data_IF_461992454487
#
_entry.id   IF_461992454487
#
_cell.length_a   1.000
_cell.length_b   1.000
_cell.length_c   1.000
_cell.angle_alpha   90.00
_cell.angle_beta   90.00
_cell.angle_gamma   90.00
#
_symmetry.space_group_name_H-M   'P 1'
#
loop_
_entity.id
_entity.type
_entity.pdbx_description
1 polymer ?
#
# COMPACT_ATOMS: atom_id res chain seq x y z
N UNK A 1 9.11 24.50 33.37
CA UNK A 1 8.63 23.33 33.20
C UNK A 1 8.33 23.74 31.03
N UNK A 2 9.01 22.74 30.41
CA UNK A 2 8.63 22.59 29.09
C UNK A 2 7.95 21.64 29.20
N UNK A 3 6.32 22.12 28.35
CA UNK A 3 5.03 21.53 27.81
C UNK A 3 5.65 20.28 27.18
N UNK A 4 6.17 19.14 27.61
CA UNK A 4 6.32 18.01 26.30
C UNK A 4 5.37 17.53 25.99
N UNK A 5 4.71 18.45 24.24
CA UNK A 5 3.76 18.45 23.31
C UNK A 5 3.89 16.78 23.32
N UNK A 6 2.58 15.89 23.67
CA UNK A 6 2.68 14.68 23.35
C UNK A 6 2.66 14.17 21.85
N UNK A 7 3.59 13.77 21.62
CA UNK A 7 4.04 13.04 20.03
C UNK A 7 2.48 12.57 19.89
N UNK A 8 2.30 12.69 18.67
CA UNK A 8 0.88 11.97 17.84
C UNK A 8 1.31 10.05 17.50
N UNK A 9 0.81 9.62 18.08
CA UNK A 9 1.01 8.20 17.34
C UNK A 9 1.38 8.05 15.85
N UNK A 10 0.54 8.70 14.90
CA UNK A 10 1.18 9.25 13.33
C UNK A 10 1.98 9.60 13.13
N UNK A 11 2.82 10.76 14.09
CA UNK A 11 4.11 10.95 13.83
C UNK A 11 4.93 9.64 14.12
N UNK A 12 4.91 8.89 15.18
CA UNK A 12 5.82 7.86 15.23
C UNK A 12 5.91 7.29 14.30
N UNK A 13 4.62 6.63 13.59
CA UNK A 13 5.24 6.02 12.37
C UNK A 13 5.38 6.41 11.10
N UNK A 14 5.36 7.80 11.23
CA UNK A 14 6.32 8.32 10.09
C UNK A 14 7.74 8.52 10.10
N UNK A 15 7.44 8.79 11.60
CA UNK A 15 9.33 8.70 11.81
C UNK A 15 10.04 7.14 11.43
N UNK A 16 9.53 6.21 11.69
CA UNK A 16 9.38 4.82 11.76
C UNK A 16 10.01 4.80 10.41
N UNK A 17 9.44 5.14 9.04
CA UNK A 17 9.53 4.90 7.95
C UNK A 17 11.07 5.44 7.30
N UNK A 18 11.60 6.40 8.46
CA UNK A 18 13.07 6.72 8.04
C UNK A 18 14.27 5.64 8.31
N UNK A 19 13.74 4.27 8.70
CA UNK A 19 14.15 3.09 8.84
C UNK A 19 15.03 2.73 7.27
N UNK A 20 13.97 3.11 6.47
CA UNK A 20 14.10 2.24 5.48
C UNK A 20 15.11 3.46 4.49
N UNK A 21 15.58 4.79 5.56
CA UNK A 21 16.85 5.28 4.80
C UNK A 21 18.17 4.99 4.94
N UNK A 22 18.15 3.67 5.26
CA UNK A 22 19.52 2.72 6.01
C UNK A 22 20.00 2.15 4.75
N UNK A 23 18.57 1.67 3.67
CA UNK A 23 19.01 0.97 2.50
C UNK A 23 18.65 2.13 1.04
N UNK A 24 18.16 2.91 1.22
CA UNK A 24 17.67 4.24 0.31
C UNK A 24 18.34 5.03 1.48
N UNK A 25 20.07 5.47 1.20
CA UNK A 25 19.86 6.85 1.44
C UNK A 25 19.39 8.20 1.04
N UNK A 26 19.85 8.93 1.85
CA UNK A 26 19.33 10.94 1.23
C UNK A 26 20.34 11.22 0.18
N UNK A 27 19.54 11.41 -1.14
CA UNK A 27 19.98 11.55 -2.03
C UNK A 27 20.22 10.82 -3.00
N UNK A 28 19.79 9.58 -2.79
CA UNK A 28 20.15 8.32 -3.69
C UNK A 28 19.66 8.92 -4.95
N UNK A 29 19.86 8.07 -6.21
CA UNK A 29 19.32 7.87 -7.27
C UNK A 29 18.29 6.33 -7.50
N UNK A 30 17.03 6.66 -7.37
CA UNK A 30 16.55 5.14 -7.95
C UNK A 30 15.55 5.22 -8.82
N UNK A 31 15.20 3.62 -9.48
CA UNK A 31 14.49 3.47 -10.14
C UNK A 31 13.18 2.94 -9.25
N UNK A 32 11.77 3.55 -9.47
CA UNK A 32 10.77 3.11 -9.15
C UNK A 32 9.95 2.37 -9.77
N UNK A 33 9.66 0.80 -9.43
CA UNK A 33 8.59 0.31 -10.50
C UNK A 33 7.66 -0.64 -9.74
N UNK A 34 6.70 -1.00 -10.74
CA UNK A 34 5.41 -1.16 -10.14
C UNK A 34 4.42 -0.71 -9.61
N UNK A 35 4.57 0.50 -9.44
CA UNK A 35 3.51 1.73 -9.45
C UNK A 35 2.32 1.52 -9.72
N UNK A 36 0.90 1.45 -8.95
CA UNK A 36 -0.45 1.12 -9.32
C UNK A 36 -0.51 1.94 -10.38
N UNK A 37 -1.30 1.24 -11.67
CA UNK A 37 -2.04 2.08 -12.88
C UNK A 37 -3.35 1.35 -12.82
N UNK A 38 -4.27 1.39 -11.96
CA UNK A 38 -5.62 0.78 -11.86
C UNK A 38 -6.52 2.02 -10.87
N UNK A 39 -7.43 1.67 -10.65
CA UNK A 39 -8.68 2.33 -9.35
C UNK A 39 -8.73 2.13 -8.52
N UNK A 40 -7.94 1.36 -7.76
CA UNK A 40 -7.85 1.31 -6.26
C UNK A 40 -7.23 2.24 -5.26
N UNK A 41 -8.18 2.85 -4.65
CA UNK A 41 -7.54 4.30 -3.92
C UNK A 41 -6.57 3.94 -2.82
N UNK A 42 -6.72 2.56 -2.65
CA UNK A 42 -5.72 2.26 -1.62
C UNK A 42 -4.12 2.19 -1.98
N UNK A 43 -3.92 1.28 -3.53
CA UNK A 43 -2.42 1.39 -3.34
C UNK A 43 -1.94 2.83 -4.16
N UNK A 44 -3.45 3.57 -4.69
CA UNK A 44 -2.61 5.26 -4.76
C UNK A 44 -2.25 5.73 -3.45
N UNK A 45 -2.73 5.61 -2.37
CA UNK A 45 -1.90 6.10 -0.74
C UNK A 45 -0.79 5.93 -0.80
N UNK A 46 -0.31 4.26 -1.01
CA UNK A 46 1.09 3.91 -0.68
C UNK A 46 1.54 4.70 -2.02
N UNK A 47 1.54 4.81 -2.82
CA UNK A 47 2.50 5.05 -4.43
C UNK A 47 2.62 6.31 -3.78
N UNK A 48 1.72 7.70 -3.23
CA UNK A 48 1.84 9.17 -3.06
C UNK A 48 2.60 9.03 -1.86
N UNK A 49 2.36 7.99 -0.87
CA UNK A 49 3.35 8.35 0.51
C UNK A 49 4.82 7.83 -0.17
N UNK A 50 4.52 6.86 -1.04
CA UNK A 50 6.25 6.00 -1.48
C UNK A 50 6.87 7.94 -2.02
N UNK A 51 6.05 8.51 -2.95
CA UNK A 51 6.98 9.79 -3.42
C UNK A 51 6.90 10.81 -2.46
N UNK A 52 5.92 11.34 -2.22
CA UNK A 52 5.92 12.01 -0.74
C UNK A 52 7.32 11.80 0.29
N UNK A 53 7.53 10.41 0.29
CA UNK A 53 9.24 10.00 0.90
C UNK A 53 10.22 9.98 0.40
N UNK A 54 10.51 10.04 -0.81
CA UNK A 54 11.60 10.50 -1.80
C UNK A 54 11.37 11.98 -1.84
N UNK A 55 10.54 12.52 -2.06
CA UNK A 55 10.53 14.17 -2.07
C UNK A 55 11.46 14.72 -0.85
N UNK A 56 10.75 14.10 0.70
CA UNK A 56 10.94 14.53 2.00
C UNK A 56 12.47 14.26 2.42
N UNK A 57 12.89 13.18 1.89
CA UNK A 57 14.37 12.85 1.80
C UNK A 57 15.48 13.08 0.46
N UNK A 58 15.03 13.86 -0.38
CA UNK A 58 15.92 14.23 -1.65
C UNK A 58 16.11 13.27 -2.18
N UNK A 59 15.40 11.89 -2.09
CA UNK A 59 15.94 10.72 -2.93
C UNK A 59 15.53 11.26 -4.86
N UNK A 60 16.48 11.09 -5.63
CA UNK A 60 15.86 11.49 -7.10
C UNK A 60 15.92 10.07 -8.05
N UNK A 61 14.25 10.25 -7.93
CA UNK A 61 13.88 9.54 -9.17
C UNK A 61 14.17 9.46 -10.66
N UNK A 62 15.11 8.98 -10.98
CA UNK A 62 15.40 8.76 -12.33
C UNK A 62 14.29 8.08 -12.99
N UNK A 63 13.42 6.79 -12.97
CA UNK A 63 12.47 6.48 -13.82
C UNK A 63 11.69 6.31 -13.09
N UNK A 64 10.35 5.94 -13.21
CA UNK A 64 9.04 5.07 -13.02
C UNK A 64 8.85 4.40 -13.75
N UNK A 65 8.29 3.16 -13.31
CA UNK A 65 7.70 2.16 -14.59
C UNK A 65 6.62 1.18 -13.93
N UNK A 66 5.52 0.88 -14.34
CA UNK A 66 4.46 0.01 -13.87
C UNK A 66 5.00 -1.31 -14.50
N UNK A 67 4.02 -2.59 -13.84
CA UNK A 67 3.46 -3.61 -14.56
C UNK A 67 3.64 -3.51 -16.13
N UNK A 68 2.87 -2.78 -16.70
CA UNK A 68 1.99 -2.59 -18.14
C UNK A 68 3.70 -2.06 -18.87
N UNK A 69 4.08 -1.51 -18.63
CA UNK A 69 5.33 -0.89 -19.24
C UNK A 69 7.00 -0.76 -18.84
N UNK A 70 7.19 -1.75 -17.63
CA UNK A 70 8.27 -2.18 -17.69
C UNK A 70 8.44 -3.10 -18.86
N UNK A 71 10.27 -3.04 -19.21
CA UNK A 71 10.18 -4.12 -20.15
C UNK A 71 11.92 -5.00 -19.63
N UNK A 72 11.61 -6.08 -19.55
CA UNK A 72 13.21 -6.92 -19.36
C UNK A 72 14.22 -6.38 -20.46
N UNK A 73 15.61 -6.40 -19.55
CA UNK A 73 16.28 -5.94 -20.28
C UNK A 73 16.59 -3.90 -20.49
N UNK A 74 15.59 -3.40 -19.50
CA UNK A 74 15.93 -2.20 -19.42
C UNK A 74 17.19 -1.56 -18.66
N UNK A 75 17.95 -0.97 -19.52
CA UNK A 75 19.27 -0.09 -18.45
C UNK A 75 18.96 0.25 -17.72
N UNK A 76 19.58 0.12 -16.35
CA UNK A 76 19.12 1.04 -14.93
C UNK A 76 20.64 1.18 -14.80
N UNK A 77 21.32 2.83 -14.61
CA UNK A 77 22.29 3.09 -14.05
C UNK A 77 23.07 2.08 -13.00
N UNK A 78 24.21 1.42 -12.87
CA UNK A 78 24.59 0.75 -11.76
C UNK A 78 24.83 1.90 -10.31
N UNK A 79 24.55 3.21 -10.55
CA UNK A 79 24.48 3.99 -9.36
C UNK A 79 23.03 4.17 -8.76
N UNK A 80 22.26 3.32 -9.62
CA UNK A 80 20.52 3.77 -8.94
C UNK A 80 20.30 2.09 -8.40
N UNK A 81 19.33 2.99 -7.57
CA UNK A 81 18.96 1.19 -6.55
C UNK A 81 17.49 1.41 -7.19
N UNK A 82 17.00 0.03 -7.48
CA UNK A 82 15.74 -0.39 -7.92
C UNK A 82 14.90 -0.35 -6.51
N UNK A 83 13.87 0.51 -6.71
CA UNK A 83 12.42 0.24 -5.61
C UNK A 83 11.29 -0.53 -6.07
N UNK A 84 10.66 -1.39 -5.74
CA UNK A 84 9.46 -2.07 -5.70
C UNK A 84 8.59 -1.57 -5.23
N UNK A 85 7.30 -0.97 -5.62
CA UNK A 85 6.17 -0.79 -5.14
C UNK A 85 5.75 -1.40 -3.49
N UNK A 86 5.35 -0.72 -2.82
CA UNK A 86 4.69 -1.73 -1.28
C UNK A 86 3.20 -2.32 -1.66
N UNK A 87 2.69 -2.60 -0.38
CA UNK A 87 1.34 -2.76 -1.05
C UNK A 87 1.09 -4.27 -0.45
N UNK A 88 0.20 -5.12 -0.96
CA UNK A 88 -0.66 -6.19 -1.19
C UNK A 88 -0.84 -7.28 -2.15
N UNK A 89 0.40 -7.13 -3.10
CA UNK A 89 0.16 -8.13 -4.44
C UNK A 89 1.66 -8.59 -4.12
N UNK A 90 2.08 -9.05 -3.01
CA UNK A 90 3.80 -10.09 -3.18
C UNK A 90 2.63 -11.35 -2.94
N UNK A 91 2.41 -11.82 -3.71
CA UNK A 91 1.71 -13.57 -3.70
C UNK A 91 1.27 -14.10 -5.04
N UNK A 92 0.87 -14.98 -5.02
CA UNK A 92 0.04 -16.19 -6.12
C UNK A 92 -1.25 -15.35 -6.72
N UNK A 93 -1.84 -14.54 -5.63
CA UNK A 93 -2.63 -13.98 -5.99
C UNK A 93 -2.67 -12.75 -7.73
N UNK A 94 -1.83 -12.52 -7.50
CA UNK A 94 -1.18 -11.05 -8.51
C UNK A 94 -0.38 -11.66 -9.14
N UNK A 95 -0.43 -12.23 -10.26
CA UNK A 95 1.30 -13.29 -10.72
C UNK A 95 1.28 -11.75 -11.56
N UNK A 96 1.26 -11.04 -12.22
CA UNK A 96 1.53 -9.79 -12.78
C UNK A 96 2.76 -9.50 -12.36
N UNK A 97 2.59 -9.06 -11.22
CA UNK A 97 3.30 -7.77 -10.21
C UNK A 97 4.43 -8.76 -9.69
N UNK A 98 3.97 -10.46 -8.92
CA UNK A 98 4.72 -11.33 -8.48
C UNK A 98 6.07 -11.55 -9.57
N UNK A 99 5.34 -11.85 -11.09
CA UNK A 99 6.53 -12.52 -12.14
C UNK A 99 7.22 -10.65 -12.30
N UNK A 100 6.71 -9.95 -12.48
CA UNK A 100 7.85 -8.51 -12.63
C UNK A 100 8.46 -8.44 -11.23
N UNK A 101 8.24 -8.84 -10.10
CA UNK A 101 9.35 -8.52 -8.67
C UNK A 101 10.27 -9.52 -9.12
N UNK A 102 9.96 -10.79 -9.45
CA UNK A 102 11.19 -12.31 -9.53
C UNK A 102 11.41 -11.73 -10.78
N UNK A 103 11.33 -10.98 -12.04
CA UNK A 103 12.41 -10.99 -13.15
C UNK A 103 13.30 -10.15 -12.59
N UNK A 104 12.79 -8.84 -12.09
CA UNK A 104 13.61 -7.67 -11.67
C UNK A 104 14.69 -8.39 -10.71
N UNK A 105 14.39 -9.34 -9.40
CA UNK A 105 15.53 -9.75 -8.57
C UNK A 105 16.22 -10.66 -9.08
N UNK A 106 15.87 -11.19 -10.32
CA UNK A 106 16.92 -12.14 -10.72
C UNK A 106 17.78 -11.42 -11.90
N UNK A 107 16.97 -10.49 -12.86
CA UNK A 107 18.09 -9.82 -13.98
C UNK A 107 18.95 -8.72 -13.71
N UNK A 108 18.55 -8.33 -12.51
CA UNK A 108 19.62 -7.00 -11.89
C UNK A 108 20.33 -7.43 -10.54
N UNK A 109 21.21 -8.54 -10.53
CA UNK A 109 22.18 -8.89 -9.32
C UNK A 109 22.95 -8.23 -8.96
N UNK A 110 23.41 -7.39 -9.60
CA UNK A 110 24.63 -5.63 -9.38
C UNK A 110 23.61 -4.86 -8.51
N UNK A 111 22.45 -4.66 -8.87
CA UNK A 111 21.73 -3.39 -8.01
C UNK A 111 21.42 -3.69 -6.71
N UNK A 112 21.35 -2.95 -5.61
CA UNK A 112 20.41 -3.43 -4.22
C UNK A 112 19.13 -2.92 -5.24
N UNK A 113 18.19 -3.67 -4.32
CA UNK A 113 16.58 -3.97 -4.69
C UNK A 113 16.16 -3.75 -3.33
N UNK A 114 14.89 -2.80 -2.88
CA UNK A 114 14.47 -2.37 -2.31
C UNK A 114 13.18 -2.82 -2.13
N UNK A 115 12.21 -3.89 -1.61
CA UNK A 115 10.90 -4.22 -1.70
C UNK A 115 10.40 -2.80 -0.30
N UNK A 116 9.42 -2.15 -1.05
CA UNK A 116 8.81 -1.17 -0.25
C UNK A 116 7.98 -2.03 0.47
N UNK A 117 7.29 -1.38 1.84
CA UNK A 117 6.40 -2.59 2.65
C UNK A 117 5.34 -3.13 2.20
N UNK A 118 5.30 -4.68 2.21
CA UNK A 118 4.45 -5.48 1.90
C UNK A 118 3.45 -6.54 2.59
N UNK A 119 2.36 -6.72 2.31
CA UNK A 119 1.82 -8.13 2.66
C UNK A 119 2.13 -9.22 1.91
N UNK A 120 2.54 -10.22 2.83
CA UNK A 120 2.84 -12.11 1.48
C UNK A 120 1.37 -12.29 1.72
N UNK A 121 1.17 -13.18 0.86
CA UNK A 121 0.13 -14.17 0.96
C UNK A 121 0.29 -15.08 -0.61
N UNK A 122 0.58 -16.12 -0.17
CA UNK A 122 0.76 -17.49 -1.18
C UNK A 122 -0.50 -18.65 -0.79
N UNK A 123 -1.29 -19.02 -1.97
CA UNK A 123 -2.24 -20.22 -2.02
C UNK A 123 -1.23 -21.23 -1.92
N UNK A 124 -0.66 -21.12 -2.46
CA UNK A 124 0.84 -22.59 -3.05
C UNK A 124 1.82 -22.55 -2.17
N UNK A 125 2.37 -23.17 -1.60
CA UNK A 125 3.39 -23.17 -0.52
C UNK A 125 4.46 -23.36 -1.22
N UNK A 126 4.42 -24.14 -2.36
CA UNK A 126 5.05 -24.50 -3.58
C UNK A 126 5.58 -23.10 -4.16
N UNK A 127 4.81 -22.48 -4.60
CA UNK A 127 5.06 -20.72 -5.14
C UNK A 127 5.57 -20.29 -4.23
N UNK A 128 5.28 -20.35 -3.04
CA UNK A 128 6.00 -19.00 -2.16
C UNK A 128 7.93 -19.65 -1.59
N UNK A 129 7.97 -21.08 -2.03
CA UNK A 129 9.20 -21.87 -2.20
C UNK A 129 9.89 -21.39 -3.29
N UNK A 130 9.49 -21.10 -4.36
CA UNK A 130 10.08 -21.07 -5.58
C UNK A 130 10.21 -19.52 -5.71
N UNK A 131 9.22 -18.35 -4.93
CA UNK A 131 9.85 -17.27 -4.77
C UNK A 131 10.99 -16.96 -3.70
N UNK A 132 10.95 -17.56 -2.79
CA UNK A 132 12.40 -17.64 -1.71
C UNK A 132 13.95 -18.47 -2.11
N UNK A 133 13.32 -19.22 -3.34
CA UNK A 133 14.58 -19.88 -3.86
C UNK A 133 15.27 -18.76 -5.04
N UNK A 134 14.35 -17.62 -5.45
CA UNK A 134 14.89 -16.35 -6.24
C UNK A 134 15.51 -15.78 -5.44
N UNK A 135 14.96 -14.88 -3.95
CA UNK A 135 15.32 -14.07 -3.72
C UNK A 135 16.41 -14.27 -2.47
N UNK A 136 16.64 -15.80 -2.41
CA UNK A 136 17.72 -16.12 -1.45
C UNK A 136 18.96 -16.05 -2.36
N UNK A 137 19.24 -15.95 -3.34
CA UNK A 137 19.86 -15.84 -4.51
C UNK A 137 20.51 -14.40 -4.94
N UNK A 138 19.89 -13.32 -4.35
CA UNK A 138 20.23 -11.90 -4.77
C UNK A 138 20.88 -11.51 -3.14
N UNK A 139 22.10 -11.24 -3.74
CA UNK A 139 23.02 -10.17 -2.26
C UNK A 139 22.64 -9.05 -2.01
N UNK A 140 21.99 -8.20 -2.56
CA UNK A 140 21.51 -6.87 -2.11
C UNK A 140 19.98 -6.81 -2.42
N UNK A 141 19.77 -7.61 -1.30
CA UNK A 141 18.12 -7.42 -1.67
C UNK A 141 17.53 -7.18 -0.26
N UNK A 142 16.90 -6.05 -0.04
CA UNK A 142 16.23 -5.63 1.10
C UNK A 142 14.51 -5.73 0.90
N UNK A 143 13.80 -6.56 1.98
CA UNK A 143 12.61 -6.52 1.47
C UNK A 143 11.70 -6.17 2.82
N UNK A 144 10.38 -4.96 3.07
CA UNK A 144 9.79 -4.93 3.93
C UNK A 144 8.78 -5.39 4.18
N UNK A 145 8.53 -5.79 5.20
CA UNK A 145 6.95 -6.31 5.36
C UNK A 145 6.37 -5.33 6.45
N UNK A 146 5.12 -5.10 6.32
CA UNK A 146 3.82 -4.19 7.19
C UNK A 146 3.46 -4.85 8.20
N UNK A 147 3.95 -6.04 8.37
CA UNK A 147 2.98 -6.79 9.54
C UNK A 147 3.43 -7.63 10.12
N UNK A 148 3.59 -7.99 11.43
CA UNK A 148 4.31 -9.08 12.29
C UNK A 148 4.39 -10.70 11.59
N UNK A 149 2.63 -10.93 11.28
CA UNK A 149 2.51 -11.88 10.76
C UNK A 149 3.49 -12.38 9.27
N UNK A 150 2.98 -11.27 8.48
CA UNK A 150 4.00 -11.54 7.37
C UNK A 150 5.77 -11.40 7.42
N UNK A 151 6.07 -10.92 8.17
CA UNK A 151 7.35 -10.77 8.82
C UNK A 151 8.27 -12.08 9.58
N UNK A 152 7.42 -12.55 10.50
CA UNK A 152 7.43 -13.93 10.93
C UNK A 152 7.62 -15.17 9.84
N UNK A 153 6.78 -15.17 8.86
CA UNK A 153 6.80 -16.06 8.17
C UNK A 153 8.14 -15.85 7.03
N UNK A 154 8.37 -14.59 6.14
CA UNK A 154 9.06 -13.78 5.42
C UNK A 154 10.35 -14.97 6.37
N UNK A 155 10.68 -14.61 7.32
CA UNK A 155 12.23 -14.82 8.08
C UNK A 155 12.18 -16.12 8.09
N UNK A 156 11.26 -17.21 7.88
CA UNK A 156 11.40 -18.26 7.82
C UNK A 156 12.19 -19.49 6.67
N UNK A 157 11.77 -18.49 5.41
CA UNK A 157 11.95 -18.35 3.78
C UNK A 157 13.01 -17.89 3.28
N UNK A 158 13.22 -16.41 4.03
CA UNK A 158 14.37 -15.33 2.87
C UNK A 158 15.22 -15.32 3.85
N UNK A 159 15.73 -16.33 3.73
CA UNK A 159 17.20 -16.29 4.36
C UNK A 159 18.80 -15.94 4.16
N UNK A 160 18.69 -15.72 2.35
CA UNK A 160 19.47 -15.19 1.56
C UNK A 160 19.64 -13.96 1.43
N UNK A 161 18.52 -12.94 1.98
CA UNK A 161 18.09 -11.64 1.79
C UNK A 161 17.89 -10.74 3.27
N UNK A 162 17.88 -9.51 3.13
CA UNK A 162 17.42 -8.86 4.59
C UNK A 162 16.17 -8.42 4.52
N UNK A 163 15.25 -8.86 5.07
CA UNK A 163 14.06 -8.98 5.92
C UNK A 163 14.11 -7.82 6.87
N UNK A 164 12.75 -7.10 7.20
CA UNK A 164 12.74 -5.75 7.87
C UNK A 164 11.18 -5.66 8.27
N UNK A 165 10.59 -4.91 8.90
CA UNK A 165 9.08 -5.22 9.80
C UNK A 165 9.28 -3.13 9.31
N UNK A 166 8.30 -2.68 8.48
CA UNK A 166 8.14 -1.33 8.75
C UNK A 166 6.90 -0.99 8.31
N UNK A 167 5.73 0.28 8.86
CA UNK A 167 4.64 0.51 8.62
C UNK A 167 4.54 0.88 6.73
N UNK A 168 3.25 0.77 6.34
CA UNK A 168 2.33 0.68 5.35
C UNK A 168 3.12 2.75 4.50
N UNK A 169 4.02 2.86 3.63
CA UNK A 169 3.90 3.93 3.23
C UNK A 169 3.30 4.76 3.02
N UNK A 170 1.78 4.65 3.43
CA UNK A 170 0.60 5.52 3.03
C UNK A 170 0.66 6.53 4.19
N UNK A 171 1.47 6.07 5.31
CA UNK A 171 1.94 6.73 6.55
C UNK A 171 2.33 8.29 6.60
N UNK A 172 3.12 8.10 5.55
CA UNK A 172 4.54 9.54 4.96
C UNK A 172 3.47 10.66 4.82
N UNK A 173 2.03 10.17 4.11
CA UNK A 173 1.07 11.31 3.81
C UNK A 173 0.63 12.34 5.21
N UNK A 174 0.73 11.45 6.80
CA UNK A 174 0.47 12.12 7.77
C UNK A 174 1.24 14.04 8.14
N UNK A 175 0.24 14.65 8.09
CA UNK A 175 -1.05 14.61 8.39
C UNK A 175 -2.14 15.26 7.23
N UNK A 176 -3.10 14.57 6.71
CA UNK A 176 -4.28 15.02 5.88
C UNK A 176 -4.91 15.98 6.70
N UNK A 177 -5.50 16.71 6.10
CA UNK A 177 -6.39 17.69 6.46
C UNK A 177 -7.82 17.15 6.22
N UNK A 178 -8.93 17.74 6.99
CA UNK A 178 -10.39 17.15 6.30
C UNK A 178 -10.75 18.80 5.96
N UNK A 179 -10.81 18.98 4.78
CA UNK A 179 -11.35 19.83 3.74
C UNK A 179 -12.68 20.16 4.08
N UNK A 180 -13.46 19.20 4.40
CA UNK A 180 -15.52 19.13 4.73
C UNK A 180 -15.66 19.22 6.33
N UNK A 181 -16.44 19.79 6.50
CA UNK A 181 -17.45 20.16 7.68
C UNK A 181 -18.22 18.63 7.76
N UNK A 182 -18.53 17.74 9.05
CA UNK A 182 -19.01 16.29 9.12
C UNK A 182 -20.26 16.55 8.93
N UNK A 183 -21.34 16.05 7.98
CA UNK A 183 -22.52 16.16 7.58
C UNK A 183 -23.77 14.40 8.01
N UNK A 184 -22.43 13.59 7.82
CA UNK A 184 -23.16 12.40 7.91
C UNK A 184 -21.95 11.61 9.60
N UNK A 185 -23.26 10.44 10.01
CA UNK A 185 -22.44 10.15 10.97
C UNK A 185 -21.81 8.72 10.61
N UNK A 186 -22.28 7.83 9.78
CA UNK A 186 -21.52 6.60 9.81
C UNK A 186 -21.35 6.27 7.74
N UNK A 187 -19.77 6.32 7.61
CA UNK A 187 -19.53 5.15 6.53
C UNK A 187 -19.10 3.88 6.74
N UNK A 188 -19.92 3.03 6.08
CA UNK A 188 -19.47 1.76 5.82
C UNK A 188 -18.50 1.59 4.69
N UNK A 189 -17.35 1.43 4.74
CA UNK A 189 -16.39 1.34 3.89
C UNK A 189 -15.74 0.11 3.25
N UNK A 190 -16.41 -0.70 3.11
CA UNK A 190 -16.68 -2.58 2.62
C UNK A 190 -16.07 -2.80 1.45
N UNK A 191 -15.92 -3.81 1.47
CA UNK A 191 -15.29 -4.70 0.58
C UNK A 191 -16.70 -5.32 -0.02
N UNK A 192 -16.46 -4.79 -1.38
CA UNK A 192 -17.33 -5.53 -2.66
C UNK A 192 -17.35 -7.07 -3.29
N UNK A 193 -15.80 -7.53 -3.10
CA UNK A 193 -15.13 -8.51 -4.07
C UNK A 193 -15.28 -9.70 -3.20
N UNK A 194 -14.78 -10.82 -3.46
CA UNK A 194 -14.22 -12.15 -2.87
C UNK A 194 -13.69 -12.48 -1.93
N UNK A 195 -13.06 -10.71 -1.84
CA UNK A 195 -12.06 -11.32 -0.13
C UNK A 195 -13.27 -10.51 0.93
N UNK A 196 -14.55 -9.83 0.48
CA UNK A 196 -15.51 -10.23 1.52
C UNK A 196 -15.27 -11.66 2.48
N UNK A 197 -14.91 -10.58 3.81
CA UNK A 197 -14.76 -11.94 4.72
C UNK A 197 -16.17 -12.05 5.55
N UNK A 198 -16.48 -12.88 6.27
CA UNK A 198 -17.47 -13.35 7.42
C UNK A 198 -17.66 -12.24 8.35
N UNK A 199 -16.79 -11.53 8.58
CA UNK A 199 -16.75 -10.30 9.60
C UNK A 199 -18.14 -9.15 9.41
N UNK A 200 -17.49 -8.98 7.88
CA UNK A 200 -18.76 -7.96 7.82
C UNK A 200 -19.89 -8.69 7.44
N UNK A 201 -20.68 -9.57 7.47
CA UNK A 201 -21.62 -10.33 7.02
C UNK A 201 -23.19 -10.32 8.16
N UNK A 202 -21.95 -9.92 9.58
CA UNK A 202 -22.95 -9.45 10.84
C UNK A 202 -23.16 -7.93 11.15
N UNK A 203 -22.28 -7.16 10.32
CA UNK A 203 -22.86 -5.93 10.57
C UNK A 203 -23.99 -5.13 10.14
N UNK A 204 -24.77 -4.51 10.90
CA UNK A 204 -25.70 -3.95 10.96
C UNK A 204 -25.70 -2.34 10.50
N UNK A 205 -25.50 -2.97 8.52
CA UNK A 205 -25.08 -1.33 7.85
C UNK A 205 -26.30 -0.49 7.75
N UNK A 206 -26.14 0.59 8.07
CA UNK A 206 -27.22 1.91 7.47
C UNK A 206 -27.62 2.05 6.29
N UNK A 207 -27.68 3.06 6.23
CA UNK A 207 -27.96 3.06 4.46
C UNK A 207 -27.32 2.51 3.56
N UNK A 208 -27.84 2.52 2.11
CA UNK A 208 -26.88 1.28 1.14
C UNK A 208 -25.70 2.59 0.43
N UNK A 209 -26.87 3.86 0.49
CA UNK A 209 -26.17 5.45 -0.04
C UNK A 209 -24.54 5.43 0.72
N UNK A 210 -24.57 5.23 2.05
CA UNK A 210 -23.58 5.50 3.34
C UNK A 210 -22.68 4.06 2.96
N UNK A 211 -22.62 3.35 2.29
CA UNK A 211 -22.06 1.73 1.84
C UNK A 211 -21.11 1.55 0.60
N UNK A 212 -19.74 2.02 0.62
CA UNK A 212 -19.07 2.30 -0.25
C UNK A 212 -17.98 1.36 -0.26
N UNK A 213 -16.88 1.21 -1.68
CA UNK A 213 -15.93 0.88 -1.89
C UNK A 213 -15.24 1.59 -3.00
N UNK A 214 -13.78 1.17 -3.26
CA UNK A 214 -12.58 1.97 -3.99
C UNK A 214 -13.31 1.78 -5.17
N UNK A 215 -14.26 0.69 -5.53
CA UNK A 215 -14.52 0.69 -7.01
C UNK A 215 -16.34 1.45 -7.32
N UNK A 216 -16.56 1.57 -5.69
CA UNK A 216 -17.74 2.20 -5.71
C UNK A 216 -18.29 3.92 -5.84
N UNK A 217 -16.79 4.11 -5.04
CA UNK A 217 -16.63 5.46 -4.66
C UNK A 217 -16.12 6.32 -6.07
N UNK A 218 -15.73 5.95 -7.08
CA UNK A 218 -15.04 6.41 -7.89
C UNK A 218 -16.51 5.89 -9.43
N UNK A 219 -16.33 7.27 -9.76
CA UNK A 219 -17.93 7.21 -10.75
C UNK A 219 -17.40 6.14 -12.17
N UNK A 220 -18.35 5.06 -12.82
CA UNK A 220 -18.12 4.15 -13.85
C UNK A 220 -17.19 5.42 -15.02
N UNK A 221 -17.64 6.62 -14.88
CA UNK A 221 -16.38 7.50 -16.00
C UNK A 221 -15.02 7.77 -15.60
N UNK A 222 -14.84 7.49 -14.10
CA UNK A 222 -13.33 7.34 -13.39
C UNK A 222 -12.90 6.04 -13.66
N UNK A 223 -13.77 5.26 -13.65
CA UNK A 223 -13.08 3.69 -13.58
C UNK A 223 -12.57 3.53 -15.16
N UNK A 224 -13.76 3.67 -16.22
CA UNK A 224 -13.07 3.61 -18.14
C UNK A 224 -11.85 4.60 -17.95
N UNK A 225 -11.64 6.24 -17.49
CA UNK A 225 -9.99 7.03 -17.34
C UNK A 225 -9.63 5.95 -17.38
N UNK A 226 -9.64 5.56 -15.90
CA UNK A 226 -8.41 4.53 -15.48
C UNK A 226 -7.66 3.41 -16.37
N UNK A 227 -8.62 2.89 -16.92
CA UNK A 227 -8.34 1.74 -17.97
C UNK A 227 -8.00 1.86 -18.94
N UNK A 228 -8.49 3.28 -19.70
CA UNK A 228 -7.94 4.31 -20.74
C UNK A 228 -6.22 4.49 -20.55
N UNK A 229 -5.60 4.83 -19.52
CA UNK A 229 -4.43 4.97 -18.77
C UNK A 229 -3.90 3.58 -18.89
N UNK A 230 -3.91 2.43 -18.51
CA UNK A 230 -3.56 1.34 -18.69
C UNK A 230 -3.69 1.00 -19.68
N UNK A 231 -4.41 0.91 -20.95
CA UNK A 231 -4.13 0.81 -22.45
C UNK A 231 -3.23 1.59 -22.98
N UNK A 232 -3.03 2.84 -22.71
CA UNK A 232 -1.90 3.92 -23.19
C UNK A 232 -0.46 3.47 -22.37
N UNK A 233 -0.16 3.02 -21.65
CA UNK A 233 0.84 2.11 -20.91
C UNK A 233 1.34 0.85 -21.39
N UNK A 234 0.34 0.25 -21.95
CA UNK A 234 0.56 -0.75 -22.99
C UNK A 234 1.29 -0.61 -24.36
N UNK A 235 0.72 0.30 -24.57
CA UNK A 235 0.96 1.32 -26.19
C UNK A 235 2.50 1.88 -25.86
N UNK A 236 2.22 2.71 -24.74
CA UNK A 236 3.82 3.54 -24.34
C UNK A 236 5.03 1.91 -24.68
N UNK A 237 4.95 0.74 -24.09
CA UNK A 237 5.56 -0.15 -23.76
C UNK A 237 6.37 -0.36 -25.45
N UNK A 238 4.82 -0.93 -26.62
CA UNK A 238 5.03 -1.31 -27.65
C UNK A 238 5.95 0.15 -28.67
N UNK A 239 5.28 0.80 -28.60
CA UNK A 239 5.39 1.89 -29.80
C UNK A 239 6.48 3.26 -29.18
N UNK A 240 6.90 2.69 -28.02
CA UNK A 240 7.73 4.53 -27.87
C UNK A 240 7.32 5.59 -27.83
N UNK A 241 6.39 5.82 -26.87
CA UNK A 241 5.18 7.25 -27.17
C UNK A 241 5.85 8.06 -26.60
N UNK A 242 5.49 9.16 -26.68
CA UNK A 242 6.32 11.06 -26.31
C UNK A 242 5.74 11.17 -25.59
N UNK A 243 4.28 11.26 -25.09
CA UNK A 243 3.53 11.94 -24.31
C UNK A 243 3.85 11.55 -22.99
N UNK A 244 3.35 12.38 -21.59
CA UNK A 244 3.78 12.05 -20.79
C UNK A 244 2.72 11.73 -19.69
N UNK A 245 2.27 10.19 -20.15
CA UNK A 245 1.68 9.04 -19.86
C UNK A 245 1.58 9.43 -18.60
N UNK A 246 2.87 9.47 -17.91
CA UNK A 246 3.18 8.95 -16.28
C UNK A 246 2.54 10.57 -15.75
N UNK A 247 3.40 11.59 -15.90
CA UNK A 247 2.40 12.98 -14.88
C UNK A 247 1.13 13.38 -15.09
N UNK A 248 0.55 12.53 -16.26
CA UNK A 248 -1.27 12.93 -15.97
C UNK A 248 -1.72 11.66 -15.52
N UNK A 249 -1.14 10.37 -15.48
CA UNK A 249 -1.55 9.26 -14.34
C UNK A 249 -1.20 10.37 -13.02
N UNK A 250 -0.65 10.62 -12.64
CA UNK A 250 0.03 10.92 -11.19
C UNK A 250 -0.89 12.40 -10.90
N UNK A 251 -1.44 13.28 -11.57
CA UNK A 251 -2.65 14.31 -11.78
C UNK A 251 -3.54 13.82 -11.56
N UNK A 252 -3.66 12.57 -12.41
CA UNK A 252 -5.54 12.33 -12.22
C UNK A 252 -5.44 11.64 -10.86
N UNK A 253 -4.52 10.23 -10.16
CA UNK A 253 -4.72 10.19 -9.30
C UNK A 253 -4.83 11.28 -7.98
N UNK A 254 -4.28 12.37 -8.41
CA UNK A 254 -4.47 13.42 -7.29
C UNK A 254 -6.31 13.39 -7.28
N UNK A 255 -6.52 13.54 -8.13
CA UNK A 255 -8.08 14.07 -8.32
C UNK A 255 -8.88 12.93 -7.60
N UNK A 256 -8.54 11.94 -8.08
CA UNK A 256 -9.01 10.31 -7.15
C UNK A 256 -9.21 10.45 -5.60
N UNK A 257 -7.56 10.37 -5.28
CA UNK A 257 -7.58 11.00 -3.83
C UNK A 257 -8.22 12.19 -2.95
N UNK A 258 -8.35 13.14 -3.64
CA UNK A 258 -9.32 14.33 -3.34
C UNK A 258 -10.34 13.84 -3.32
N UNK A 259 -11.17 12.99 -4.08
CA UNK A 259 -12.83 12.69 -3.64
C UNK A 259 -12.80 11.77 -2.83
N UNK A 260 -11.67 10.57 -2.55
CA UNK A 260 -11.69 9.94 -1.35
C UNK A 260 -11.79 10.67 -0.20
N UNK A 261 -10.57 11.86 0.20
CA UNK A 261 -10.53 12.45 1.51
C UNK A 261 -11.64 13.14 1.33
N UNK A 262 -12.19 13.66 0.52
CA UNK A 262 -13.59 14.76 0.62
C UNK A 262 -14.90 13.98 1.01
N UNK A 263 -14.98 12.93 0.60
CA UNK A 263 -16.03 11.67 0.74
C UNK A 263 -15.71 11.25 2.38
N UNK A 264 -14.71 10.98 3.20
CA UNK A 264 -14.21 10.68 4.14
C UNK A 264 -14.44 11.68 5.14
N UNK A 265 -14.13 12.79 4.69
CA UNK A 265 -14.26 14.12 5.49
C UNK A 265 -15.59 14.12 6.21
N UNK A 266 -16.61 14.17 5.09
CA UNK A 266 -18.19 14.37 5.57
C UNK A 266 -19.08 13.44 6.30
N UNK A 267 -18.10 11.98 6.80
CA UNK A 267 -18.77 11.57 7.66
C UNK A 267 -18.34 11.94 9.22
N UNK A 268 -18.45 11.29 10.49
CA UNK A 268 -18.13 11.13 11.74
C UNK A 268 -17.16 10.32 12.40
N UNK A 269 -17.53 8.87 11.51
CA UNK A 269 -16.65 7.20 11.90
C UNK A 269 -16.49 7.19 10.73
N UNK A 270 -15.90 6.06 10.24
CA UNK A 270 -15.42 5.04 9.05
C UNK A 270 -15.39 3.67 10.00
N UNK A 271 -16.52 3.10 9.52
CA UNK A 271 -16.03 1.67 9.46
C UNK A 271 -15.73 0.73 8.33
N UNK A 272 -14.96 0.30 8.61
CA UNK A 272 -14.11 -0.37 7.13
C UNK A 272 -13.97 -1.66 7.61
N UNK A 273 -13.57 -2.29 6.48
CA UNK A 273 -12.99 -4.05 6.27
C UNK A 273 -11.92 -3.46 4.95
N UNK A 274 -11.78 -2.65 4.48
CA UNK A 274 -10.41 -2.00 3.45
C UNK A 274 -9.15 -1.01 4.25
N UNK A 275 -8.25 -1.73 4.54
CA UNK A 275 -7.01 -1.68 5.21
C UNK A 275 -6.47 -0.29 4.79
N UNK A 276 -6.47 0.19 3.71
CA UNK A 276 -6.68 1.52 3.43
C UNK A 276 -7.23 2.60 3.78
N UNK A 277 -8.88 1.93 3.85
CA UNK A 277 -9.97 2.93 4.58
C UNK A 277 -9.50 3.23 6.27
N UNK A 278 -9.08 2.41 6.63
CA UNK A 278 -8.77 2.37 7.81
C UNK A 278 -7.27 3.32 8.40
N UNK A 279 -6.35 3.03 7.25
CA UNK A 279 -4.93 3.84 7.01
C UNK A 279 -5.32 5.45 6.98
N UNK A 280 -6.28 6.05 5.70
CA UNK A 280 -6.61 6.76 5.37
C UNK A 280 -7.30 7.92 6.53
N UNK A 281 -8.25 6.52 7.04
CA UNK A 281 -9.34 7.51 8.55
C UNK A 281 -7.92 8.22 9.40
N UNK A 282 -6.69 7.16 9.68
CA UNK A 282 -5.80 7.40 10.55
C UNK A 282 -4.58 9.01 10.37
N UNK A 283 -4.65 8.98 8.89
CA UNK A 283 -3.95 10.01 8.24
C UNK A 283 -4.89 11.02 8.16
N UNK A 284 -6.34 11.30 8.20
CA UNK A 284 -7.03 12.32 8.89
C UNK A 284 -7.46 12.36 10.23
N UNK A 285 -6.77 11.77 11.05
CA UNK A 285 -7.33 11.96 12.32
C UNK A 285 -9.03 11.66 12.77
N UNK A 286 -9.52 10.61 12.09
CA UNK A 286 -11.15 10.27 11.93
C UNK A 286 -11.27 9.47 12.97
N UNK A 287 -11.90 9.09 13.77
CA UNK A 287 -12.84 7.74 14.11
C UNK A 287 -13.08 6.76 13.31
N UNK A 288 -12.54 5.92 13.52
CA UNK A 288 -12.31 4.67 12.45
C UNK A 288 -12.72 3.49 13.05
N UNK A 289 -13.39 2.15 12.58
CA UNK A 289 -13.64 1.21 13.21
C UNK A 289 -13.08 -0.35 12.15
N UNK A 290 -12.15 -0.39 12.28
CA UNK A 290 -11.52 -1.78 11.43
C UNK A 290 -11.96 -3.04 11.55
N UNK A 291 -12.78 -3.56 10.88
CA UNK A 291 -13.18 -4.67 10.79
C UNK A 291 -12.52 -6.11 9.69
N UNK A 292 -12.35 -7.03 10.77
CA UNK A 292 -11.26 -8.19 10.59
C UNK A 292 -11.36 -8.56 9.32
N UNK A 293 -10.88 -9.31 8.59
CA UNK A 293 -10.94 -9.85 6.93
C UNK A 293 -10.95 -11.23 7.47
N UNK A 294 -11.12 -12.05 7.17
CA UNK A 294 -11.10 -13.75 7.12
C UNK A 294 -9.82 -14.45 7.62
N UNK A 295 -8.89 -13.87 7.03
CA UNK A 295 -7.22 -14.26 7.51
C UNK A 295 -6.84 -13.80 8.18
N UNK A 296 -7.42 -13.03 9.39
CA UNK A 296 -6.64 -12.17 10.22
C UNK A 296 -5.67 -11.16 9.48
N UNK A 297 -5.27 -11.16 8.80
CA UNK A 297 -4.74 -9.69 7.79
C UNK A 297 -4.60 -8.28 8.25
N UNK A 298 -6.00 -7.96 8.28
CA UNK A 298 -6.42 -6.63 9.06
C UNK A 298 -5.88 -6.15 10.68
N UNK A 299 -6.12 -7.58 11.28
CA UNK A 299 -5.85 -7.32 12.75
C UNK A 299 -4.50 -7.38 12.97
N UNK A 300 -3.66 -8.32 12.24
CA UNK A 300 -2.45 -8.21 12.21
C UNK A 300 -1.73 -6.87 12.07
N UNK A 301 -2.02 -6.19 10.81
CA UNK A 301 -1.56 -5.00 10.79
C UNK A 301 -2.32 -3.89 11.99
N UNK A 302 -3.35 -3.94 12.26
CA UNK A 302 -3.92 -3.14 13.23
C UNK A 302 -3.05 -3.16 14.82
N UNK A 303 -2.96 -4.36 15.43
CA UNK A 303 -2.04 -4.80 16.41
C UNK A 303 -0.14 -4.68 16.48
N UNK A 304 0.17 -4.63 14.88
CA UNK A 304 1.33 -4.05 14.82
C UNK A 304 1.45 -2.72 14.58
N UNK A 305 0.41 -1.68 14.35
CA UNK A 305 0.96 -0.50 13.90
C UNK A 305 0.03 0.54 14.74
N UNK A 306 -1.39 0.23 14.44
CA UNK A 306 -1.91 1.09 14.81
C UNK A 306 -3.14 1.34 16.16
N UNK A 307 -3.02 0.35 16.75
CA UNK A 307 -3.42 0.07 17.83
C UNK A 307 -3.12 0.98 18.84
N UNK A 308 -2.26 2.19 19.25
CA UNK A 308 -1.97 2.98 20.13
C UNK A 308 -2.91 3.90 19.30
N UNK A 309 -2.97 4.31 18.44
CA UNK A 309 -4.20 5.62 17.99
C UNK A 309 -5.31 5.86 18.08
N UNK A 310 -5.51 6.47 19.53
CA UNK A 310 -7.07 6.59 20.05
C UNK A 310 -8.47 6.86 19.00
N UNK A 311 -7.91 6.82 18.21
CA UNK A 311 -9.31 7.12 17.02
C UNK A 311 -9.13 6.08 16.47
N UNK A 312 -8.49 5.21 16.70
CA UNK A 312 -8.54 3.39 15.56
C UNK A 312 -9.12 2.29 16.44
N UNK A 313 -10.26 1.65 16.45
CA UNK A 313 -10.61 0.79 17.20
C UNK A 313 -10.53 -0.37 16.07
N UNK A 314 -10.70 -1.96 16.68
CA UNK A 314 -10.78 -3.15 15.88
C UNK A 314 -12.36 -3.27 16.86
N UNK A 315 -13.01 -4.11 15.38
CA UNK A 315 -14.38 -4.68 15.42
C UNK A 315 -13.30 -6.20 16.11
N UNK A 316 -14.10 -6.85 17.31
CA UNK A 316 -13.92 -7.67 17.66
C UNK A 316 -15.33 -8.26 17.60
N UNK A 317 -15.86 -9.78 16.89
CA UNK A 317 -16.51 -10.29 16.61
C UNK A 317 -16.31 -11.44 18.35
N UNK A 318 -17.69 -11.17 19.46
CA UNK A 318 -17.74 -11.79 20.43
C UNK A 318 -17.64 -13.29 19.88
N UNK A 319 -17.37 -14.16 18.94
CA UNK A 319 -17.24 -15.28 18.80
C UNK A 319 -16.44 -16.05 18.80
N UNK A 320 -14.87 -15.69 19.51
CA UNK A 320 -13.88 -16.33 20.07
C UNK A 320 -14.03 -16.48 21.98
N UNK A 321 -15.22 -16.55 22.27
CA UNK A 321 -14.89 -17.14 23.74
C UNK A 321 -14.93 -18.39 23.88
N UNK A 322 -15.30 -19.70 22.92
CA UNK A 322 -15.87 -20.95 22.97
C UNK A 322 -14.37 -22.19 22.64
N UNK A 323 -13.15 -21.34 22.71
CA UNK A 323 -12.17 -22.31 22.76
C UNK A 323 -11.48 -22.34 23.57
N UNK A 324 -11.26 -22.42 24.75
CA UNK A 324 -10.03 -23.16 26.20
C UNK A 324 -10.22 -24.58 25.74
#
# INVERSE_FOLDING_TARGET
MKSTKAIHPMDELKEKLKDILNVIPRGSNVFYLDYPVHSNGGDMLIMKGTEEFFKDYNINVRARYSVLDFKEGTDIPSDCIIVLHGGGNFGDIYPAHQRLREMVIKNYPNHRIVVMPQTIFYKSEKEYDKTAAIFNKHRDLHVYLRDTLCYELALTKFTGCNVYLSPDMAHQLWPIANPKQTQKDTLYFLRTDVEAGNGQANLEVGSPADTLDWQTLFTPFDNKVAKLFSKMYTVKRMAGNSLPVGALWYNYTDYLLKKAIELFSSYRVIKTSRLHGHILSCLMDKQNILIDNSYGKNSSYYYTWTHPIKTAQLHVNDAKSDLA
#
